data_IF_578254228715
#
_entry.id   IF_578254228715
#
_cell.length_a   1.000
_cell.length_b   1.000
_cell.length_c   1.000
_cell.angle_alpha   90.00
_cell.angle_beta   90.00
_cell.angle_gamma   90.00
#
_symmetry.space_group_name_H-M   'P 1'
#
loop_
_entity.id
_entity.type
_entity.pdbx_description
1 polymer ?
#
# COMPACT_ATOMS: atom_id res chain seq x y z
N UNK A 1 50.39 21.66 1.55
CA UNK A 1 50.49 19.88 1.17
C UNK A 1 49.65 19.53 1.75
N UNK A 2 49.78 19.53 3.33
CA UNK A 2 48.67 19.45 4.52
C UNK A 2 47.40 19.87 4.16
N UNK A 3 47.23 21.51 3.89
CA UNK A 3 46.27 22.59 3.81
C UNK A 3 45.46 21.60 2.90
N UNK A 4 45.36 21.52 1.72
CA UNK A 4 45.24 20.98 0.11
C UNK A 4 44.31 19.48 0.68
N UNK A 5 45.43 18.62 1.13
CA UNK A 5 44.71 17.11 1.51
C UNK A 5 43.39 17.64 3.15
N UNK A 6 43.66 18.21 3.88
CA UNK A 6 42.49 18.35 4.53
C UNK A 6 40.97 19.05 4.21
N UNK A 7 41.56 19.95 2.71
CA UNK A 7 40.26 21.17 2.49
C UNK A 7 39.74 19.45 1.00
N UNK A 8 40.25 18.46 0.55
CA UNK A 8 39.99 17.86 -0.21
C UNK A 8 39.29 16.00 0.67
N UNK A 9 39.21 16.09 2.03
CA UNK A 9 39.06 15.27 2.71
C UNK A 9 37.54 15.60 3.01
N UNK A 10 37.87 16.95 3.71
CA UNK A 10 36.20 17.85 4.14
C UNK A 10 35.27 18.05 2.49
N UNK A 11 35.67 18.17 1.77
CA UNK A 11 34.79 17.90 0.26
C UNK A 11 34.35 16.80 0.08
N UNK A 12 35.26 15.72 0.20
CA UNK A 12 34.24 14.13 -0.02
C UNK A 12 33.73 13.81 1.16
N UNK A 13 33.93 14.41 2.32
CA UNK A 13 32.84 14.06 3.45
C UNK A 13 31.62 14.55 3.21
N UNK A 14 31.55 15.80 2.94
CA UNK A 14 30.33 17.02 2.27
C UNK A 14 29.56 16.23 1.00
N UNK A 15 30.32 15.51 0.33
CA UNK A 15 29.81 15.20 -1.03
C UNK A 15 28.91 13.73 -0.30
N UNK A 16 29.88 12.79 0.31
CA UNK A 16 29.01 11.60 0.91
C UNK A 16 27.80 11.56 1.83
N UNK A 17 28.13 13.30 2.81
CA UNK A 17 26.90 13.24 3.23
C UNK A 17 25.73 13.60 2.80
N UNK A 18 26.33 14.12 2.01
CA UNK A 18 24.76 14.58 0.78
C UNK A 18 24.18 13.75 0.11
N UNK A 19 24.82 12.86 -0.48
CA UNK A 19 24.27 11.47 -1.05
C UNK A 19 23.99 10.52 0.04
N UNK A 20 24.27 10.70 1.01
CA UNK A 20 23.09 9.62 2.25
C UNK A 20 22.14 10.70 2.82
N UNK A 21 22.09 11.65 2.66
CA UNK A 21 21.04 12.63 3.11
C UNK A 21 20.22 12.54 1.50
N UNK A 22 20.45 12.33 0.40
CA UNK A 22 19.46 12.24 -0.70
C UNK A 22 18.93 10.91 -0.57
N UNK A 23 19.53 9.80 -0.68
CA UNK A 23 19.31 8.29 -0.33
C UNK A 23 18.17 8.46 0.91
N UNK A 24 18.78 8.87 2.34
CA UNK A 24 17.55 8.54 2.48
C UNK A 24 16.29 9.81 2.57
N UNK A 25 16.06 10.88 2.40
CA UNK A 25 15.33 11.67 1.94
C UNK A 25 14.41 11.13 1.08
N UNK A 26 14.84 10.12 -0.38
CA UNK A 26 14.16 9.17 -0.91
C UNK A 26 13.11 8.10 -0.20
N UNK A 27 13.97 7.74 0.70
CA UNK A 27 13.24 6.53 1.41
C UNK A 27 11.61 7.25 2.04
N UNK A 28 11.48 8.43 2.11
CA UNK A 28 10.51 9.20 2.68
C UNK A 28 9.72 8.66 2.13
N UNK A 29 8.96 9.10 1.38
CA UNK A 29 7.66 9.45 0.51
C UNK A 29 7.54 8.73 -0.92
N UNK A 30 7.99 7.30 -1.03
CA UNK A 30 7.35 6.84 -2.15
C UNK A 30 6.18 5.47 -1.37
N UNK A 31 6.01 5.51 -0.66
CA UNK A 31 4.66 5.28 -0.53
C UNK A 31 3.84 5.80 -1.31
N UNK A 32 3.28 4.90 -2.66
CA UNK A 32 2.23 5.49 -3.49
C UNK A 32 1.01 6.11 -2.79
N UNK A 33 0.99 7.15 -2.68
CA UNK A 33 -0.30 7.81 -1.90
C UNK A 33 -1.49 7.07 -2.89
N UNK A 34 -1.78 5.94 -2.88
CA UNK A 34 -3.25 5.73 -3.20
C UNK A 34 -4.30 6.71 -2.22
N UNK A 35 -5.09 7.18 -2.77
CA UNK A 35 -5.52 8.34 -2.41
C UNK A 35 -6.37 7.58 -0.70
N UNK A 36 -5.53 8.18 0.20
CA UNK A 36 -5.86 7.79 1.47
C UNK A 36 -7.66 8.11 1.66
N UNK A 37 -8.42 7.28 1.09
CA UNK A 37 -9.90 7.06 1.24
C UNK A 37 -10.24 6.56 2.69
N UNK A 38 -9.91 7.63 3.94
CA UNK A 38 -10.75 8.05 4.92
C UNK A 38 -12.28 7.75 4.20
N UNK A 39 -12.55 6.60 3.58
CA UNK A 39 -14.03 6.49 3.53
C UNK A 39 -15.37 6.49 4.82
N UNK A 40 -15.28 7.84 5.34
CA UNK A 40 -16.09 7.86 6.18
C UNK A 40 -17.16 6.81 6.34
N UNK A 41 -17.40 5.56 6.70
CA UNK A 41 -18.23 4.73 6.02
C UNK A 41 -19.51 5.42 6.70
N UNK A 42 -20.48 5.29 5.85
CA UNK A 42 -21.97 5.83 6.76
C UNK A 42 -21.85 4.81 7.90
N UNK A 43 -22.77 5.93 9.08
CA UNK A 43 -22.94 4.99 10.41
C UNK A 43 -23.84 4.16 10.39
N UNK A 44 -24.12 3.00 10.30
CA UNK A 44 -25.18 2.46 9.95
C UNK A 44 -25.01 0.84 9.14
N UNK A 45 -24.10 1.45 7.88
CA UNK A 45 -23.82 0.05 6.94
C UNK A 45 -23.49 -0.97 8.03
N UNK A 46 -23.39 -2.05 7.78
CA UNK A 46 -22.34 -3.22 8.22
C UNK A 46 -21.26 -3.41 7.36
N UNK A 47 -20.28 -3.26 7.12
CA UNK A 47 -19.15 -3.72 6.17
C UNK A 47 -18.53 -4.83 6.50
N UNK A 48 -18.51 -5.66 5.63
CA UNK A 48 -17.76 -7.06 6.05
C UNK A 48 -16.78 -7.51 4.59
N UNK A 49 -15.47 -8.10 5.07
CA UNK A 49 -15.20 -8.38 4.54
C UNK A 49 -14.79 -9.36 3.79
N UNK A 50 -14.90 -9.11 2.70
CA UNK A 50 -14.77 -10.42 1.54
C UNK A 50 -13.43 -11.16 1.69
N UNK A 51 -12.55 -10.54 0.85
CA UNK A 51 -11.38 -11.41 0.70
C UNK A 51 -10.09 -10.36 1.62
N UNK A 52 -8.92 -11.74 1.63
CA UNK A 52 -7.57 -10.82 1.84
C UNK A 52 -6.42 -11.51 1.64
N UNK A 53 -5.54 -11.43 0.68
CA UNK A 53 -4.56 -11.77 -0.07
C UNK A 53 -3.42 -10.52 -0.45
N UNK A 54 -2.32 -11.00 0.18
CA UNK A 54 -0.52 -10.37 -0.31
C UNK A 54 -0.42 -9.98 -1.52
N UNK A 55 -1.38 -10.50 -2.55
CA UNK A 55 -0.99 -10.38 -3.93
C UNK A 55 -2.02 -9.21 -4.08
N UNK A 56 -1.34 -8.14 -4.77
CA UNK A 56 -1.90 -7.17 -5.67
C UNK A 56 -2.71 -7.64 -6.93
N UNK A 57 -1.70 -8.32 -7.38
CA UNK A 57 -2.38 -8.78 -9.06
C UNK A 57 -4.28 -9.13 -8.62
N UNK A 58 -4.01 -10.17 -7.64
CA UNK A 58 -5.24 -10.72 -7.27
C UNK A 58 -6.58 -9.46 -6.94
N UNK A 59 -6.09 -8.78 -6.35
CA UNK A 59 -7.14 -7.47 -5.63
C UNK A 59 -7.43 -6.66 -6.60
N UNK A 60 -6.35 -6.39 -7.57
CA UNK A 60 -6.73 -5.57 -9.18
C UNK A 60 -7.69 -6.24 -10.02
N UNK A 61 -7.19 -7.55 -10.01
CA UNK A 61 -8.63 -8.41 -11.17
C UNK A 61 -10.25 -8.45 -9.99
N UNK A 62 -9.78 -8.70 -8.87
CA UNK A 62 -11.15 -8.81 -8.20
C UNK A 62 -12.16 -7.43 -8.13
N UNK A 63 -11.06 -6.62 -8.04
CA UNK A 63 -11.68 -5.01 -8.29
C UNK A 63 -12.06 -4.72 -9.51
N UNK A 64 -11.42 -5.22 -10.62
CA UNK A 64 -12.04 -4.72 -11.77
C UNK A 64 -13.61 -5.82 -12.27
N UNK A 65 -13.93 -6.92 -11.65
CA UNK A 65 -15.24 -7.57 -12.16
C UNK A 65 -16.00 -6.86 -10.57
N UNK A 66 -15.80 -6.41 -9.43
CA UNK A 66 -16.52 -5.93 -8.97
C UNK A 66 -17.44 -4.42 -9.34
N UNK A 67 -16.70 -3.95 -9.85
CA UNK A 67 -16.17 -2.51 -10.72
C UNK A 67 -17.57 -2.62 -11.71
N UNK A 68 -17.13 -4.12 -12.55
CA UNK A 68 -18.03 -4.22 -13.82
C UNK A 68 -19.38 -4.46 -13.25
N UNK A 69 -20.00 -5.45 -12.10
CA UNK A 69 -21.24 -5.60 -11.45
C UNK A 69 -21.37 -4.13 -10.92
N UNK A 70 -21.15 -3.43 -11.19
CA UNK A 70 -21.89 -2.09 -10.02
C UNK A 70 -22.05 -2.04 -8.70
N UNK A 71 -21.28 -2.87 -7.89
CA UNK A 71 -21.33 -3.56 -6.39
C UNK A 71 -20.82 -2.15 -5.68
N UNK A 72 -20.68 -1.84 -4.72
CA UNK A 72 -20.06 -1.16 -3.84
C UNK A 72 -19.42 -1.86 -3.05
N UNK A 73 -17.95 -1.40 -3.20
CA UNK A 73 -16.91 -2.51 -2.52
C UNK A 73 -15.83 -1.14 -2.05
N UNK A 74 -14.82 -1.98 -1.41
CA UNK A 74 -13.80 -0.97 -0.50
C UNK A 74 -12.57 -1.82 0.00
N UNK A 75 -11.25 -1.22 -0.77
CA UNK A 75 -10.01 -1.85 -0.73
C UNK A 75 -8.93 -0.74 -0.09
N UNK A 76 -8.78 -1.86 1.28
CA UNK A 76 -7.62 -1.25 1.84
C UNK A 76 -6.11 -2.26 2.22
N UNK A 77 -5.27 -1.47 2.25
CA UNK A 77 -4.08 -1.96 2.38
C UNK A 77 -3.80 -2.07 3.84
N UNK A 78 -3.15 -3.19 4.36
CA UNK A 78 -3.08 -3.90 5.69
C UNK A 78 -1.67 -4.05 5.65
N UNK A 79 -0.82 -2.78 6.39
CA UNK A 79 0.71 -3.37 6.19
C UNK A 79 1.29 -3.07 7.71
N UNK A 80 1.41 -3.87 8.20
CA UNK A 80 2.17 -3.81 10.07
C UNK A 80 3.39 -4.05 9.76
N UNK A 81 4.18 -3.25 10.31
CA UNK A 81 5.65 -3.33 9.71
C UNK A 81 5.81 -4.57 10.65
N UNK A 82 6.89 -5.55 10.29
CA UNK A 82 6.91 -6.49 10.78
C UNK A 82 8.85 -6.30 12.05
N UNK A 83 9.38 -6.93 12.94
CA UNK A 83 10.12 -6.95 12.92
C UNK A 83 11.36 -6.70 13.15
N UNK A 84 11.37 -7.19 11.17
CA UNK A 84 12.76 -7.45 10.53
C UNK A 84 12.63 -6.00 10.09
N UNK A 85 11.92 -5.04 9.81
CA UNK A 85 11.54 -4.11 9.10
C UNK A 85 10.93 -4.18 7.59
N UNK A 86 10.62 -5.21 7.07
CA UNK A 86 9.11 -5.41 6.02
C UNK A 86 7.90 -4.64 6.56
N UNK A 87 7.55 -4.65 5.46
CA UNK A 87 6.05 -3.98 5.31
C UNK A 87 5.20 -5.29 4.54
N UNK A 88 4.99 -6.71 5.42
CA UNK A 88 4.01 -7.34 4.12
C UNK A 88 2.77 -6.51 4.07
N UNK A 89 2.57 -6.25 2.69
CA UNK A 89 1.56 -5.71 2.08
C UNK A 89 0.16 -6.52 1.91
N UNK A 90 -0.62 -6.35 2.70
CA UNK A 90 -2.10 -7.29 2.80
C UNK A 90 -2.82 -6.50 2.01
N UNK A 91 -3.60 -6.90 1.56
CA UNK A 91 -4.67 -6.19 0.70
C UNK A 91 -6.27 -6.64 1.32
N UNK A 92 -6.84 -6.26 1.54
CA UNK A 92 -8.08 -6.50 1.88
C UNK A 92 -9.67 -5.71 1.20
N UNK A 93 -10.34 -6.85 0.81
CA UNK A 93 -11.26 -6.16 0.51
C UNK A 93 -12.69 -6.18 1.60
N UNK A 94 -13.32 -5.37 1.73
CA UNK A 94 -14.99 -5.06 2.15
C UNK A 94 -16.05 -4.77 1.34
N UNK A 95 -16.98 -4.99 1.59
CA UNK A 95 -18.58 -4.68 0.85
C UNK A 95 -19.30 -5.14 1.85
N UNK A 96 -20.62 -4.09 1.56
CA UNK A 96 -21.99 -4.06 2.09
C UNK A 96 -22.17 -5.10 2.38
N UNK A 97 -22.58 -5.49 4.22
CA UNK A 97 -23.16 -6.80 3.78
C UNK A 97 -24.17 -7.36 3.17
N UNK A 98 -25.01 -6.41 2.41
CA UNK A 98 -26.75 -6.55 1.54
C UNK A 98 -25.74 -7.35 -0.14
N UNK A 99 -24.39 -6.68 -0.31
CA UNK A 99 -23.50 -7.27 -1.38
C UNK A 99 -22.72 -8.88 -0.96
N UNK A 100 -22.50 -9.04 0.29
CA UNK A 100 -21.26 -9.70 0.48
C UNK A 100 -21.62 -11.24 -0.50
N UNK A 101 -23.09 -11.95 -0.18
CA UNK A 101 -22.99 -12.85 -1.06
C UNK A 101 -22.66 -13.10 -2.56
N UNK A 102 -23.18 -11.71 -3.02
CA UNK A 102 -22.90 -11.40 -4.34
C UNK A 102 -21.41 -11.69 -4.76
N UNK A 103 -20.48 -10.77 -3.89
CA UNK A 103 -19.17 -10.63 -3.93
C UNK A 103 -18.47 -11.55 -3.58
N UNK A 104 -18.85 -12.46 -2.80
CA UNK A 104 -18.50 -14.29 -2.73
C UNK A 104 -18.68 -15.40 -3.94
N UNK A 105 -19.44 -15.27 -4.77
CA UNK A 105 -19.75 -15.84 -5.92
C UNK A 105 -18.98 -15.50 -6.70
N UNK A 106 -18.76 -14.21 -6.92
CA UNK A 106 -17.56 -13.28 -7.72
C UNK A 106 -16.17 -13.92 -7.78
N UNK A 107 -16.11 -14.39 -5.97
CA UNK A 107 -14.69 -14.49 -5.88
C UNK A 107 -14.50 -15.88 -5.82
N UNK A 108 -15.20 -16.73 -5.80
CA UNK A 108 -15.24 -18.28 -6.67
C UNK A 108 -15.20 -18.29 -7.35
N UNK A 109 -15.64 -17.77 -8.62
CA UNK A 109 -15.56 -17.75 -9.92
C UNK A 109 -14.09 -17.87 -10.66
N UNK A 110 -13.34 -16.47 -9.45
CA UNK A 110 -12.07 -15.62 -9.32
C UNK A 110 -10.97 -16.84 -9.04
N UNK A 111 -11.18 -17.93 -8.36
CA UNK A 111 -10.54 -18.82 -7.21
C UNK A 111 -10.70 -19.93 -7.79
N UNK A 112 -11.59 -20.59 -8.48
CA UNK A 112 -12.47 -21.64 -8.96
C UNK A 112 -11.23 -22.05 -10.59
#
# INVERSE_FOLDING_TARGET
MIRVWILFILLVALIVWGIVFLIKKRRGKTTPQLPRFAAKAPAGEIWAQLYETDSLDEITILRAQLQGEKLEHMIYEQGKRDSYGNVPKKYGVVMAKGHLSRGQAILARILS
#
